data_IF_636643582592
#
_entry.id   IF_636643582592
#
_cell.length_a   1.000
_cell.length_b   1.000
_cell.length_c   1.000
_cell.angle_alpha   90.00
_cell.angle_beta   90.00
_cell.angle_gamma   90.00
#
_symmetry.space_group_name_H-M   'P 1'
#
loop_
_entity.id
_entity.type
_entity.pdbx_description
1 polymer ?
#
# COMPACT_ATOMS: atom_id res chain seq x y z
N UNK A 1 -6.16 8.09 6.50
CA UNK A 1 -6.07 6.76 6.21
C UNK A 1 -4.49 6.10 7.25
N UNK A 2 -4.42 5.31 7.95
CA UNK A 2 -3.13 4.63 8.28
C UNK A 2 -2.57 4.02 7.42
N UNK A 3 -1.09 3.65 7.98
CA UNK A 3 -0.15 2.45 7.47
C UNK A 3 -1.04 1.58 7.11
N UNK A 4 -1.34 0.92 8.11
CA UNK A 4 -2.17 -0.38 8.76
C UNK A 4 -3.27 -0.66 7.76
N UNK A 5 -4.44 0.52 7.14
CA UNK A 5 -5.35 0.70 6.07
C UNK A 5 -5.01 0.04 4.88
N UNK A 6 -3.91 1.25 4.70
CA UNK A 6 -3.43 1.10 3.58
C UNK A 6 -3.00 -0.50 3.23
N UNK A 7 -1.79 -1.08 4.14
CA UNK A 7 -1.42 -2.33 3.84
C UNK A 7 -2.92 -3.52 3.52
N UNK A 8 -3.72 -3.16 4.47
CA UNK A 8 -4.28 -4.16 4.51
C UNK A 8 -5.53 -3.79 2.81
N UNK A 9 -5.63 -2.74 2.32
CA UNK A 9 -5.55 -2.24 0.92
C UNK A 9 -5.06 -2.97 0.16
N UNK A 10 -3.99 -2.92 0.25
CA UNK A 10 -2.67 -3.38 -1.04
C UNK A 10 -2.85 -4.96 -0.86
N UNK A 11 -2.92 -5.67 0.49
CA UNK A 11 -3.21 -7.00 0.37
C UNK A 11 -4.38 -7.12 0.05
N UNK A 12 -5.38 -7.01 -0.04
CA UNK A 12 -6.71 -7.46 -1.44
C UNK A 12 -5.98 -7.63 -2.02
N UNK A 13 -5.56 -6.38 -2.73
CA UNK A 13 -4.99 -6.20 -4.29
C UNK A 13 -3.93 -7.47 -4.40
N UNK A 14 -3.23 -7.81 -3.57
CA UNK A 14 -2.31 -9.28 -4.12
C UNK A 14 -1.34 -8.58 -3.48
N UNK A 15 -0.75 -8.15 -3.14
CA UNK A 15 0.55 -7.20 -2.34
C UNK A 15 0.56 -8.19 -1.00
N UNK A 16 2.06 -8.63 -1.00
CA UNK A 16 2.47 -9.73 0.43
C UNK A 16 3.41 -8.59 0.84
N UNK A 17 2.84 -8.61 2.62
CA UNK A 17 4.32 -8.51 3.11
C UNK A 17 5.54 -9.06 3.72
N UNK A 18 6.24 -8.41 3.05
CA UNK A 18 7.88 -8.93 3.09
C UNK A 18 8.42 -8.74 3.98
N UNK A 19 8.53 -7.86 4.64
CA UNK A 19 9.11 -7.18 5.68
C UNK A 19 8.98 -6.08 6.38
N UNK A 20 9.14 -5.90 7.78
CA UNK A 20 8.86 -4.75 8.52
C UNK A 20 10.41 -4.38 9.54
N UNK A 21 10.22 -2.98 8.46
CA UNK A 21 11.72 -2.32 9.50
C UNK A 21 11.59 -1.08 10.33
N UNK A 22 11.32 -1.11 11.13
CA UNK A 22 10.85 -0.10 12.18
C UNK A 22 9.32 0.44 11.76
N UNK A 23 9.26 1.94 11.43
CA UNK A 23 8.47 2.73 10.72
C UNK A 23 7.76 2.67 9.65
N UNK A 24 8.25 1.49 8.80
CA UNK A 24 8.08 1.42 7.37
C UNK A 24 7.79 -0.20 7.03
N UNK A 25 7.07 -0.55 6.03
CA UNK A 25 6.28 -2.01 5.40
C UNK A 25 6.68 -2.06 4.15
N UNK A 26 7.73 -3.24 4.17
CA UNK A 26 7.73 -3.39 2.46
C UNK A 26 6.72 -4.27 2.23
N UNK A 27 6.17 -4.11 0.73
CA UNK A 27 4.94 -5.62 -0.06
C UNK A 27 5.75 -5.51 -1.27
N UNK A 28 5.61 -6.94 -1.74
CA UNK A 28 5.85 -7.17 -2.63
C UNK A 28 4.46 -8.04 -3.40
N UNK A 29 4.57 -8.20 -5.13
CA UNK A 29 3.85 -8.59 -5.57
C UNK A 29 3.86 -9.66 -6.73
N UNK A 30 3.49 -11.36 -6.66
CA UNK A 30 4.03 -12.00 -7.96
C UNK A 30 4.03 -11.10 -8.98
N UNK A 31 4.99 -11.29 -9.94
CA UNK A 31 4.91 -10.97 -11.60
C UNK A 31 5.12 -9.16 -11.34
N UNK A 32 5.17 -8.59 -10.23
CA UNK A 32 5.77 -7.56 -10.46
C UNK A 32 6.98 -6.92 -9.50
N UNK A 33 8.14 -6.49 -10.75
CA UNK A 33 8.91 -6.51 -10.27
C UNK A 33 9.32 -4.98 -9.18
N UNK A 34 8.26 -4.18 -8.53
CA UNK A 34 8.59 -3.39 -7.66
C UNK A 34 8.02 -3.11 -6.40
N UNK A 35 8.70 -2.83 -5.38
CA UNK A 35 8.53 -3.30 -4.01
C UNK A 35 7.72 -1.75 -3.29
N UNK A 36 6.53 -2.18 -3.00
CA UNK A 36 5.69 -1.11 -2.22
C UNK A 36 6.47 -0.66 -0.41
N UNK A 37 7.26 0.48 -0.34
CA UNK A 37 7.46 0.92 0.57
C UNK A 37 6.11 1.71 1.62
N UNK A 38 5.67 1.08 2.59
CA UNK A 38 4.29 2.01 3.06
C UNK A 38 5.00 2.30 4.51
N UNK A 39 4.83 4.06 4.99
CA UNK A 39 4.67 3.99 6.31
C UNK A 39 4.30 3.80 7.22
N UNK A 40 4.23 3.01 8.64
CA UNK A 40 3.62 2.46 9.63
C UNK A 40 3.40 3.78 10.62
N UNK A 41 2.55 4.51 9.81
CA UNK A 41 1.81 5.48 11.12
C UNK A 41 0.21 5.95 11.14
N UNK A 42 0.05 6.67 11.78
CA UNK A 42 -1.59 7.04 12.07
C UNK A 42 -1.94 7.28 11.00
N UNK A 43 -1.11 8.37 10.25
CA UNK A 43 -1.92 9.11 8.91
C UNK A 43 -1.18 8.84 7.76
N UNK A 44 -1.01 8.60 6.90
CA UNK A 44 -0.40 8.46 5.48
C UNK A 44 -0.91 10.18 4.86
N UNK A 45 0.12 10.81 4.47
CA UNK A 45 -0.53 12.31 3.90
C UNK A 45 -0.88 11.84 2.12
N UNK A 46 -1.96 12.29 1.76
CA UNK A 46 -2.39 12.34 0.37
C UNK A 46 -1.24 12.22 -0.69
N UNK A 47 -0.54 12.56 -0.75
CA UNK A 47 0.79 12.60 -2.02
C UNK A 47 1.26 11.17 -1.72
N UNK A 48 1.85 11.10 -0.64
CA UNK A 48 2.23 9.44 -0.32
C UNK A 48 1.78 8.47 -0.72
N UNK A 49 0.23 8.48 -0.40
CA UNK A 49 -0.66 7.49 -0.95
C UNK A 49 -1.23 7.43 -2.25
N UNK A 50 -0.94 8.68 -3.11
CA UNK A 50 -1.02 9.10 -4.14
C UNK A 50 0.43 8.32 -4.86
N UNK A 51 1.43 8.88 -4.50
CA UNK A 51 2.34 8.16 -5.10
C UNK A 51 2.31 6.25 -4.91
N UNK A 52 1.86 5.63 -4.02
CA UNK A 52 2.12 4.26 -3.45
C UNK A 52 0.87 3.62 -4.49
N UNK A 53 -0.49 4.25 -4.95
CA UNK A 53 -1.17 3.67 -5.61
C UNK A 53 -0.94 3.99 -7.06
N UNK A 54 0.02 4.72 -7.55
CA UNK A 54 0.88 5.04 -9.01
C UNK A 54 1.33 3.67 -9.11
N UNK A 55 2.39 3.47 -7.80
CA UNK A 55 3.55 2.55 -7.70
C UNK A 55 3.14 0.82 -7.74
N UNK A 56 2.16 1.02 -7.61
CA UNK A 56 1.37 0.02 -7.34
C UNK A 56 0.39 -0.71 -8.56
N UNK A 57 0.74 0.18 -10.15
CA UNK A 57 -0.16 0.06 -11.30
C UNK A 57 -1.73 0.27 -10.92
N UNK A 58 -2.03 0.75 -10.26
CA UNK A 58 -3.58 0.82 -10.00
C UNK A 58 -4.00 2.02 -10.05
N UNK A 59 -5.28 2.63 -10.24
CA UNK A 59 -6.07 3.61 -9.79
C UNK A 59 -6.18 3.90 -8.55
N UNK A 60 -6.79 5.22 -8.25
CA UNK A 60 -7.12 5.83 -6.98
C UNK A 60 -8.82 5.36 -7.01
N UNK A 61 -9.16 4.78 -8.20
CA UNK A 61 -10.90 4.06 -7.85
C UNK A 61 -10.78 3.37 -7.67
N UNK A 62 -9.73 2.08 -7.95
CA UNK A 62 -9.73 0.95 -7.65
C UNK A 62 -9.20 0.34 -6.40
N UNK A 63 -8.37 1.53 -6.05
CA UNK A 63 -7.77 1.34 -4.44
C UNK A 63 -8.95 1.55 -3.46
N UNK A 64 -9.51 3.11 -4.11
CA UNK A 64 -11.23 3.29 -2.77
C UNK A 64 -11.88 2.55 -3.14
N UNK A 65 -12.36 1.33 -3.73
CA UNK A 65 -13.03 0.25 -3.94
C UNK A 65 -12.44 -0.53 -3.22
N UNK A 66 -11.53 -0.95 -2.85
CA UNK A 66 -11.25 -2.31 -2.08
C UNK A 66 -10.32 -1.62 -0.69
N UNK A 67 -10.78 -0.25 -0.52
CA UNK A 67 -10.39 0.34 1.15
C UNK A 67 -11.79 0.60 1.72
N UNK A 68 -12.94 0.61 0.77
CA UNK A 68 -14.44 0.14 1.44
C UNK A 68 -14.46 -1.22 2.07
N UNK A 69 -15.29 -1.20 3.23
CA UNK A 69 -15.55 -2.63 3.44
C UNK A 69 -16.85 -3.51 2.80
#
# INVERSE_FOLDING_TARGET
MSGIDVVKTFSKAGWIVVRERGSHIIMEKEGVDMLLTIPKKNEVKRGTLRSLIADAGMTVDEFVRLSKK
#
